data_IF_393039350664
#
_entry.id   IF_393039350664
#
_cell.length_a   1.000
_cell.length_b   1.000
_cell.length_c   1.000
_cell.angle_alpha   90.00
_cell.angle_beta   90.00
_cell.angle_gamma   90.00
#
_symmetry.space_group_name_H-M   'P 1'
#
loop_
_entity.id
_entity.type
_entity.pdbx_description
1 polymer ?
#
# COMPACT_ATOMS: atom_id res chain seq x y z
N UNK A 1 -7.93 -8.06 21.54
CA UNK A 1 -6.87 -8.74 20.29
C UNK A 1 -8.58 -8.95 19.25
N UNK A 2 -9.61 -9.83 19.24
CA UNK A 2 -10.52 -10.20 18.30
C UNK A 2 -11.24 -8.49 17.14
N UNK A 3 -11.44 -7.65 18.00
CA UNK A 3 -11.52 -6.19 16.99
C UNK A 3 -10.53 -5.42 16.44
N UNK A 4 -9.35 -6.05 16.68
CA UNK A 4 -8.35 -5.51 15.33
C UNK A 4 -8.49 -6.22 14.39
N UNK A 5 -8.76 -7.52 13.81
CA UNK A 5 -8.59 -8.44 12.85
C UNK A 5 -9.20 -8.06 11.94
N UNK A 6 -10.81 -7.24 12.68
CA UNK A 6 -11.98 -6.83 11.65
C UNK A 6 -11.77 -5.88 10.74
N UNK A 7 -10.26 -4.67 11.39
CA UNK A 7 -10.74 -3.68 10.68
C UNK A 7 -9.28 -3.80 9.36
N UNK A 8 -8.85 -5.02 9.43
CA UNK A 8 -7.19 -5.12 8.93
C UNK A 8 -7.82 -6.23 7.16
N UNK A 9 -8.89 -6.77 7.37
CA UNK A 9 -9.07 -8.04 6.42
C UNK A 9 -10.46 -8.08 6.62
N UNK A 10 -11.13 -8.68 4.96
CA UNK A 10 -12.41 -8.92 4.99
C UNK A 10 -12.87 -9.59 6.42
N UNK A 11 -14.50 -9.26 6.35
CA UNK A 11 -15.16 -9.86 7.82
C UNK A 11 -15.06 -11.22 7.80
N UNK A 12 -15.22 -11.74 8.87
CA UNK A 12 -15.09 -13.28 9.06
C UNK A 12 -16.57 -14.19 8.27
N UNK A 13 -17.52 -13.35 8.14
CA UNK A 13 -18.70 -13.66 7.30
C UNK A 13 -18.30 -13.90 6.20
N UNK A 14 -17.58 -12.78 5.02
CA UNK A 14 -16.71 -12.51 4.09
C UNK A 14 -16.10 -14.01 3.76
N UNK A 15 -15.29 -14.00 4.81
CA UNK A 15 -14.08 -15.37 4.46
C UNK A 15 -14.84 -16.76 4.37
N UNK A 16 -15.79 -16.72 5.56
CA UNK A 16 -16.33 -18.08 5.54
C UNK A 16 -17.25 -18.57 4.64
N UNK A 17 -18.40 -17.10 4.00
CA UNK A 17 -18.94 -17.17 2.62
C UNK A 17 -18.64 -17.82 1.73
N UNK A 18 -17.25 -17.06 1.54
CA UNK A 18 -16.46 -17.06 -0.43
C UNK A 18 -15.43 -18.91 -0.09
N UNK A 19 -15.05 -18.72 1.36
CA UNK A 19 -14.40 -20.32 1.21
C UNK A 19 -14.76 -21.40 2.12
N UNK A 20 -15.98 -21.14 2.83
CA UNK A 20 -16.41 -22.50 3.90
C UNK A 20 -15.99 -22.60 4.87
N UNK A 21 -14.65 -21.93 5.39
CA UNK A 21 -14.27 -21.39 6.63
C UNK A 21 -13.98 -20.74 7.64
N UNK A 22 -13.98 -20.12 8.73
CA UNK A 22 -13.73 -19.02 9.26
C UNK A 22 -12.31 -18.78 9.48
N UNK A 23 -11.50 -17.46 9.88
CA UNK A 23 -10.30 -17.51 10.09
C UNK A 23 -9.82 -18.69 10.99
N UNK A 24 -9.80 -18.56 11.89
CA UNK A 24 -9.97 -19.77 12.64
C UNK A 24 -9.52 -20.89 12.69
N UNK A 25 -10.51 -21.43 11.37
CA UNK A 25 -10.21 -22.70 10.88
C UNK A 25 -9.32 -22.91 9.43
N UNK A 26 -8.90 -21.54 9.11
CA UNK A 26 -7.54 -21.39 8.14
C UNK A 26 -6.82 -21.72 8.81
N UNK A 27 -6.36 -20.55 9.71
CA UNK A 27 -4.98 -21.03 10.80
C UNK A 27 -4.93 -22.51 11.20
N UNK A 28 -5.63 -23.23 11.91
CA UNK A 28 -6.01 -24.54 12.46
C UNK A 28 -4.90 -25.25 11.24
N UNK A 29 -5.80 -25.28 10.17
CA UNK A 29 -5.30 -25.90 8.98
C UNK A 29 -3.91 -25.41 8.39
N UNK A 30 -3.83 -24.13 8.48
CA UNK A 30 -2.22 -24.44 8.17
C UNK A 30 -0.62 -24.73 8.86
N UNK A 31 -1.59 -24.67 10.78
CA UNK A 31 -0.48 -25.05 12.02
C UNK A 31 0.12 -25.91 11.66
N UNK A 32 -1.60 -27.14 11.28
CA UNK A 32 -1.22 -28.31 11.37
C UNK A 32 -0.22 -29.39 10.22
N UNK A 33 0.01 -28.44 8.73
CA UNK A 33 0.58 -28.78 7.53
C UNK A 33 1.85 -28.20 7.67
N UNK A 34 1.98 -27.03 8.17
CA UNK A 34 3.16 -26.12 7.91
C UNK A 34 3.92 -24.96 8.78
N UNK A 35 4.32 -25.89 9.91
CA UNK A 35 5.29 -24.73 10.96
C UNK A 35 6.99 -24.95 9.74
N UNK A 36 6.95 -23.73 9.03
CA UNK A 36 8.05 -23.31 8.69
C UNK A 36 7.87 -23.09 6.72
N UNK A 37 6.75 -23.35 6.13
CA UNK A 37 6.34 -23.28 5.02
C UNK A 37 6.86 -21.41 4.66
N UNK A 38 7.05 -21.45 3.47
CA UNK A 38 7.44 -19.92 2.79
C UNK A 38 5.67 -19.75 2.25
N UNK A 39 5.96 -18.49 2.21
CA UNK A 39 4.13 -18.03 2.12
C UNK A 39 3.84 -18.60 0.77
N UNK A 40 4.47 -18.41 -0.53
CA UNK A 40 4.04 -19.50 -1.77
C UNK A 40 3.54 -21.09 -1.57
N UNK A 41 4.37 -21.62 -0.91
CA UNK A 41 3.75 -22.49 -0.35
C UNK A 41 2.60 -22.67 0.37
N UNK A 42 2.28 -22.37 1.02
CA UNK A 42 0.99 -21.65 2.28
C UNK A 42 0.30 -21.60 1.03
N UNK A 43 0.27 -20.41 0.01
CA UNK A 43 -0.86 -19.81 -0.84
C UNK A 43 -0.97 -21.47 -1.61
N UNK A 44 -0.32 -21.77 -2.59
CA UNK A 44 -0.37 -23.10 -3.25
C UNK A 44 -0.90 -24.34 -2.61
N UNK A 45 -0.73 -24.46 -1.60
CA UNK A 45 -1.28 -25.65 -0.54
C UNK A 45 -2.46 -25.42 -0.73
N UNK A 46 -3.42 -24.45 -0.16
CA UNK A 46 -4.80 -23.82 0.21
C UNK A 46 -5.62 -24.25 -1.36
N UNK A 47 -4.51 -23.66 -2.50
CA UNK A 47 -4.92 -23.37 -3.29
C UNK A 47 -5.51 -24.90 -4.42
N UNK A 48 -4.89 -25.61 -4.30
CA UNK A 48 -4.74 -26.94 -4.72
C UNK A 48 -5.25 -28.04 -3.86
N UNK A 49 -5.35 -27.94 -2.23
CA UNK A 49 -6.26 -28.90 -1.35
C UNK A 49 -7.59 -28.77 -1.10
N UNK A 50 -7.78 -27.54 -1.46
CA UNK A 50 -8.94 -26.96 -0.95
C UNK A 50 -9.67 -26.05 -1.84
N UNK A 51 -9.03 -25.91 -2.71
CA UNK A 51 -9.58 -24.98 -4.17
C UNK A 51 -10.24 -23.63 -3.82
N UNK A 52 -9.26 -23.37 -2.81
CA UNK A 52 -9.99 -21.42 -2.34
C UNK A 52 -9.48 -20.99 -3.59
N UNK A 53 -9.66 -19.96 -4.25
CA UNK A 53 -9.52 -19.23 -5.12
C UNK A 53 -8.11 -18.07 -5.02
N UNK A 54 -7.35 -18.37 -5.88
CA UNK A 54 -6.11 -17.75 -6.18
C UNK A 54 -5.75 -16.19 -4.98
N UNK A 55 -6.63 -15.35 -5.34
CA UNK A 55 -7.23 -14.29 -4.15
C UNK A 55 -7.23 -14.59 -2.54
N UNK A 56 -8.29 -15.28 -2.18
CA UNK A 56 -8.27 -15.82 -1.12
C UNK A 56 -7.40 -16.94 -0.82
N UNK A 57 -6.43 -17.36 -1.37
CA UNK A 57 -5.30 -18.40 -0.71
C UNK A 57 -4.34 -17.60 -0.31
N UNK A 58 -3.81 -16.45 -1.25
CA UNK A 58 -3.16 -15.06 -0.83
C UNK A 58 -3.20 -14.38 -0.14
N UNK A 59 -4.57 -13.78 0.47
CA UNK A 59 -5.45 -13.36 1.45
C UNK A 59 -5.47 -14.45 3.00
N UNK A 60 -5.68 -15.46 2.77
CA UNK A 60 -5.56 -16.61 4.29
C UNK A 60 -3.99 -16.11 4.91
N UNK A 61 -3.17 -16.51 3.61
CA UNK A 61 -1.77 -16.86 3.95
C UNK A 61 -1.38 -15.29 4.82
N UNK A 62 -1.72 -13.98 4.18
CA UNK A 62 -1.30 -13.05 4.58
C UNK A 62 -1.57 -12.87 6.13
N UNK A 63 -2.77 -13.01 6.39
CA UNK A 63 -3.56 -12.89 7.19
C UNK A 63 -2.68 -14.17 8.48
N UNK A 64 -2.68 -15.35 8.13
CA UNK A 64 -1.79 -16.21 8.72
C UNK A 64 -0.67 -15.65 9.23
N UNK A 65 -0.22 -15.52 8.18
CA UNK A 65 1.60 -15.12 8.81
C UNK A 65 1.62 -13.62 9.80
N UNK A 66 0.71 -12.53 9.46
CA UNK A 66 0.46 -11.76 10.80
C UNK A 66 0.17 -11.60 11.82
N UNK A 67 -1.20 -12.94 11.97
CA UNK A 67 -1.18 -13.22 13.45
C UNK A 67 -0.24 -14.27 13.79
N UNK A 68 0.38 -14.86 13.36
CA UNK A 68 1.86 -15.79 13.60
C UNK A 68 3.09 -14.33 13.90
N UNK A 69 3.15 -13.51 13.71
CA UNK A 69 4.19 -12.61 13.25
C UNK A 69 5.19 -13.15 12.36
N UNK A 70 4.96 -14.13 11.89
CA UNK A 70 5.91 -14.17 10.59
C UNK A 70 6.14 -13.09 9.40
N UNK A 71 5.40 -12.22 9.24
CA UNK A 71 5.19 -10.81 8.99
C UNK A 71 5.07 -9.64 9.22
N UNK A 72 5.72 -8.70 8.44
CA UNK A 72 5.54 -7.91 9.89
C UNK A 72 4.83 -6.90 8.73
N UNK A 73 4.31 -5.54 9.64
CA UNK A 73 3.50 -4.32 8.52
C UNK A 73 4.25 -3.87 7.30
N UNK A 74 3.43 -3.61 6.30
CA UNK A 74 3.98 -3.17 5.00
C UNK A 74 5.58 -3.90 3.95
N UNK A 75 6.05 -5.17 4.69
CA UNK A 75 6.58 -5.87 3.96
C UNK A 75 6.12 -6.39 3.06
N UNK A 76 6.82 -6.54 1.94
CA UNK A 76 6.71 -6.92 0.79
C UNK A 76 7.86 -8.20 0.34
N UNK A 77 7.79 -8.88 -0.66
CA UNK A 77 9.15 -9.89 -1.14
C UNK A 77 10.13 -9.19 -1.52
N UNK A 78 9.88 -7.82 -2.30
CA UNK A 78 11.35 -6.77 -2.53
C UNK A 78 11.15 -5.91 -1.76
N UNK A 79 11.08 -5.97 -0.47
CA UNK A 79 11.31 -4.66 0.80
C UNK A 79 10.12 -4.56 1.18
N UNK A 80 10.01 -2.80 1.37
CA UNK A 80 8.43 -3.18 2.62
C UNK A 80 7.59 -1.37 1.16
N UNK A 81 7.13 -1.71 1.34
CA UNK A 81 5.86 -0.84 0.88
C UNK A 81 4.74 0.26 1.73
N UNK A 82 4.91 1.39 1.24
CA UNK A 82 3.75 1.87 2.02
C UNK A 82 2.59 2.65 1.17
N UNK A 83 1.48 3.15 1.32
CA UNK A 83 0.53 3.65 0.64
C UNK A 83 -0.14 4.79 1.60
N UNK A 84 -0.01 6.16 1.15
CA UNK A 84 -0.91 7.43 1.60
C UNK A 84 -1.04 8.15 0.46
N UNK A 85 -3.10 8.34 0.65
CA UNK A 85 -3.92 8.87 0.12
C UNK A 85 -4.49 10.41 0.76
N UNK A 86 -4.59 11.06 -0.13
CA UNK A 86 -5.57 11.98 0.60
C UNK A 86 -6.55 12.95 -1.03
N UNK A 87 -7.43 13.42 -0.25
CA UNK A 87 -8.44 13.71 -1.17
C UNK A 87 -7.89 15.22 -0.90
N UNK A 88 -8.12 16.51 -1.88
CA UNK A 88 -8.02 17.88 -2.31
C UNK A 88 -8.96 18.25 -2.55
N UNK A 89 -9.44 19.73 -2.32
CA UNK A 89 -10.35 20.57 -3.25
C UNK A 89 -9.74 20.92 -4.84
N UNK A 90 -9.18 20.13 -5.86
CA UNK A 90 -8.61 20.76 -7.04
C UNK A 90 -8.99 19.88 -7.90
N UNK A 91 -9.02 20.40 -8.95
CA UNK A 91 -8.69 19.37 -10.19
C UNK A 91 -7.43 18.65 -10.07
N UNK A 92 -7.81 17.13 -10.98
CA UNK A 92 -6.59 16.14 -10.99
C UNK A 92 -5.46 16.75 -11.82
N UNK A 93 -6.02 17.89 -12.63
CA UNK A 93 -4.64 18.34 -13.75
C UNK A 93 -3.70 19.54 -12.90
N UNK A 94 -4.51 20.21 -11.93
CA UNK A 94 -4.08 20.94 -10.73
C UNK A 94 -3.20 19.99 -9.85
N UNK A 95 -3.38 18.94 -9.32
CA UNK A 95 -2.52 17.78 -8.76
C UNK A 95 -1.69 17.32 -9.59
N UNK A 96 -1.38 17.24 -10.92
CA UNK A 96 -1.04 16.27 -11.38
C UNK A 96 0.01 17.19 -11.85
N UNK A 97 0.34 18.81 -12.16
CA UNK A 97 1.24 19.64 -12.18
C UNK A 97 1.83 19.89 -10.97
N UNK A 98 1.27 19.87 -9.71
CA UNK A 98 2.47 19.83 -8.61
C UNK A 98 3.02 19.00 -8.17
N UNK A 99 2.50 17.74 -8.69
CA UNK A 99 3.76 16.56 -9.03
C UNK A 99 5.02 16.27 -9.94
N UNK A 100 4.41 17.20 -11.14
CA UNK A 100 5.23 16.95 -12.41
C UNK A 100 6.20 18.03 -12.57
N UNK A 101 6.17 19.74 -12.05
CA UNK A 101 7.35 20.83 -11.93
C UNK A 101 7.71 20.78 -10.59
N UNK A 102 9.26 20.68 -10.88
CA UNK A 102 10.04 20.68 -9.59
C UNK A 102 10.06 21.86 -8.87
N UNK A 103 9.85 22.89 -9.33
CA UNK A 103 9.12 24.20 -8.62
C UNK A 103 8.07 24.42 -7.77
N UNK A 104 7.01 23.44 -8.06
CA UNK A 104 5.49 23.18 -7.38
C UNK A 104 5.93 22.51 -6.43
N UNK A 105 6.80 21.73 -6.60
CA UNK A 105 7.67 20.14 -5.91
C UNK A 105 7.98 21.01 -4.43
N UNK A 106 8.97 21.57 -4.52
CA UNK A 106 9.77 22.15 -3.66
C UNK A 106 8.95 23.29 -2.68
N UNK A 107 7.56 23.80 -2.68
CA UNK A 107 6.76 24.49 -1.74
C UNK A 107 5.84 23.26 -1.03
N UNK A 108 5.67 22.00 -1.34
CA UNK A 108 4.80 20.96 -0.46
C UNK A 108 5.85 19.84 -0.28
N UNK A 109 6.94 19.39 -0.94
CA UNK A 109 8.31 18.22 -0.14
C UNK A 109 8.94 19.21 0.76
N UNK A 110 9.02 18.59 1.82
CA UNK A 110 10.17 19.37 2.45
C UNK A 110 11.55 18.22 2.41
N UNK A 111 12.24 18.63 2.91
CA UNK A 111 14.11 18.68 2.46
C UNK A 111 14.60 17.05 2.59
N UNK A 112 14.13 16.62 1.28
CA UNK A 112 15.19 15.54 0.82
C UNK A 112 16.22 16.20 -0.04
N UNK A 113 17.70 15.97 -0.30
CA UNK A 113 18.72 16.68 -0.48
C UNK A 113 18.64 15.17 -1.82
N UNK A 114 18.36 16.14 -3.16
CA UNK A 114 18.19 15.11 -4.67
C UNK A 114 17.06 15.64 -5.49
N UNK A 115 17.20 15.12 -6.60
CA UNK A 115 15.98 14.88 -7.64
C UNK A 115 15.07 13.93 -7.65
N UNK A 116 13.97 14.21 -7.36
CA UNK A 116 13.17 12.52 -8.10
C UNK A 116 12.89 12.70 -9.67
N UNK A 117 13.60 11.45 -10.39
CA UNK A 117 13.45 10.99 -11.63
C UNK A 117 12.11 10.66 -12.22
N UNK A 118 11.18 11.24 -12.86
CA UNK A 118 9.95 10.82 -13.33
C UNK A 118 10.60 10.15 -14.34
N UNK A 119 10.02 8.65 -14.69
CA UNK A 119 10.76 7.62 -15.53
C UNK A 119 9.31 7.40 -16.69
N UNK A 120 8.04 7.17 -16.05
CA UNK A 120 6.97 7.42 -16.81
C UNK A 120 5.69 7.63 -16.27
N UNK A 121 5.10 8.97 -17.02
CA UNK A 121 3.59 9.14 -16.51
C UNK A 121 2.79 9.37 -17.57
N UNK A 122 1.82 9.17 -16.73
CA UNK A 122 -0.07 9.42 -18.16
C UNK A 122 -0.44 10.32 -17.23
N UNK A 123 -0.49 11.56 -18.23
CA UNK A 123 -0.94 12.64 -17.50
C UNK A 123 -2.60 12.20 -17.11
N UNK A 124 -2.60 13.14 -15.77
CA UNK A 124 -3.61 13.30 -14.77
C UNK A 124 -4.19 12.00 -14.24
N UNK A 125 -3.46 10.91 -14.53
CA UNK A 125 -3.53 9.25 -14.04
C UNK A 125 -2.45 8.94 -13.20
N UNK A 126 -1.30 8.95 -14.00
CA UNK A 126 -0.13 8.39 -13.00
C UNK A 126 0.85 8.69 -13.13
N UNK A 127 2.15 8.92 -11.87
CA UNK A 127 3.59 8.88 -12.26
C UNK A 127 4.17 7.62 -11.76
N UNK A 128 5.07 7.41 -12.80
CA UNK A 128 6.45 6.13 -11.66
C UNK A 128 7.20 7.30 -11.96
N UNK A 129 8.27 7.27 -10.38
CA UNK A 129 9.14 7.60 -10.05
C UNK A 129 10.42 6.89 -9.21
N UNK A 130 11.60 7.14 -9.52
CA UNK A 130 12.95 7.04 -9.03
C UNK A 130 12.94 8.17 -7.85
N UNK A 131 12.76 7.55 -6.61
CA UNK A 131 13.05 8.68 -5.16
C UNK A 131 14.78 8.62 -5.45
N UNK A 132 14.64 9.78 -4.58
CA UNK A 132 16.27 10.64 -4.42
C UNK A 132 17.17 9.80 -3.75
N UNK A 133 17.13 8.85 -3.51
CA UNK A 133 17.60 7.81 -2.93
C UNK A 133 18.52 7.00 -4.53
N UNK A 134 18.25 6.88 -5.42
CA UNK A 134 19.00 6.04 -6.60
C UNK A 134 17.66 5.00 -6.21
N UNK A 135 17.32 4.12 -5.37
CA UNK A 135 16.87 2.99 -4.70
C UNK A 135 15.84 2.30 -4.50
N UNK A 136 14.73 3.38 -4.21
CA UNK A 136 13.20 3.14 -3.57
C UNK A 136 12.78 3.81 -5.12
N UNK A 137 11.17 3.63 -5.46
CA UNK A 137 10.13 4.00 -6.12
C UNK A 137 9.17 4.62 -5.87
N UNK A 138 8.53 5.41 -6.17
CA UNK A 138 7.06 6.05 -5.85
C UNK A 138 6.37 5.43 -6.93
N UNK A 139 5.37 5.30 -7.18
CA UNK A 139 3.96 5.28 -8.08
C UNK A 139 2.65 6.12 -7.09
N UNK A 140 2.67 7.45 -7.84
CA UNK A 140 1.38 8.18 -8.19
C UNK A 140 0.74 7.95 -8.79
N UNK A 141 -0.82 7.51 -8.37
CA UNK A 141 -2.00 7.42 -9.28
C UNK A 141 -3.06 8.97 -8.48
N UNK A 142 -3.53 9.42 -9.60
CA UNK A 142 -5.11 10.64 -9.55
C UNK A 142 -5.88 10.66 -10.02
N UNK A 143 -6.99 10.47 -9.00
CA UNK A 143 -8.37 10.05 -9.32
C UNK A 143 -9.27 11.48 -9.50
N UNK A 144 -10.63 11.27 -9.49
CA UNK A 144 -10.94 12.29 -9.75
C UNK A 144 -12.28 12.10 -9.03
N UNK A 145 -12.54 13.11 -7.74
CA UNK A 145 -13.86 13.42 -6.89
C UNK A 145 -14.78 13.90 -7.12
N UNK A 146 -14.91 14.33 -7.93
CA UNK A 146 -15.87 15.73 -8.36
C UNK A 146 -15.02 16.67 -9.75
N UNK A 147 -15.10 17.84 -10.10
CA UNK A 147 -14.58 18.72 -10.99
C UNK A 147 -14.11 19.52 -10.03
N UNK A 148 -14.30 20.04 -9.28
CA UNK A 148 -12.89 20.64 -8.42
C UNK A 148 -12.44 19.79 -7.21
N UNK A 149 -12.75 18.13 -7.32
CA UNK A 149 -12.05 17.66 -5.59
C UNK A 149 -11.33 16.27 -7.01
N UNK A 150 -10.38 16.15 -6.03
CA UNK A 150 -9.28 14.70 -6.74
C UNK A 150 -8.87 13.98 -5.87
N UNK A 151 -8.47 12.75 -5.81
CA UNK A 151 -7.15 11.63 -5.16
C UNK A 151 -6.17 12.28 -5.69
N UNK A 152 -5.08 11.90 -4.64
CA UNK A 152 -3.86 11.80 -4.86
C UNK A 152 -3.51 10.60 -3.98
N UNK A 153 -2.86 9.41 -4.74
CA UNK A 153 -2.34 7.97 -3.88
C UNK A 153 -1.05 8.30 -4.24
N UNK A 154 -0.25 8.04 -3.27
CA UNK A 154 1.22 8.05 -3.03
C UNK A 154 1.30 6.76 -2.55
N UNK A 155 2.19 5.84 -3.35
CA UNK A 155 2.76 4.43 -3.03
C UNK A 155 4.42 4.51 -2.96
N UNK A 156 4.64 4.09 -1.68
CA UNK A 156 6.35 4.17 -1.86
C UNK A 156 6.74 2.78 -1.85
N UNK A 157 7.77 2.40 -2.63
CA UNK A 157 7.99 1.07 -2.92
C UNK A 157 9.35 0.36 -2.61
N UNK A 158 10.34 -0.64 -2.09
CA UNK A 158 11.60 -1.31 -2.20
C UNK A 158 11.72 -0.66 -0.82
N UNK A 159 11.22 0.14 0.36
CA UNK A 159 11.91 0.66 1.80
C UNK A 159 12.83 -0.44 2.22
N UNK A 160 14.07 -0.32 2.79
CA UNK A 160 14.50 -1.37 3.65
C UNK A 160 14.05 -2.22 4.73
N UNK A 161 13.35 -1.35 5.07
CA UNK A 161 12.98 -1.89 6.61
C UNK A 161 11.91 -1.50 6.87
N UNK A 162 10.89 -1.63 8.11
CA UNK A 162 9.81 -1.41 8.71
C UNK A 162 10.03 0.11 9.31
N UNK A 163 11.28 0.54 9.89
CA UNK A 163 11.04 1.95 10.88
C UNK A 163 11.15 2.75 9.35
N UNK A 164 12.07 2.55 8.09
CA UNK A 164 12.00 3.60 7.08
C UNK A 164 10.46 3.50 6.24
N UNK A 165 9.76 2.51 6.99
CA UNK A 165 8.29 2.47 6.11
C UNK A 165 7.77 3.43 7.14
N UNK A 166 7.77 3.26 8.31
CA UNK A 166 7.10 4.11 9.68
C UNK A 166 7.35 5.53 9.03
N UNK A 167 8.88 6.10 9.23
CA UNK A 167 9.13 7.51 8.62
C UNK A 167 8.38 7.69 7.39
N UNK A 168 8.76 6.70 6.23
CA UNK A 168 8.45 7.53 5.00
C UNK A 168 6.63 7.88 4.62
N UNK A 169 6.37 6.44 5.70
CA UNK A 169 4.51 7.11 5.69
C UNK A 169 4.04 8.47 6.61
N UNK A 170 4.78 8.53 7.82
CA UNK A 170 4.48 10.05 8.24
C UNK A 170 5.13 11.11 7.29
N UNK A 171 6.30 10.86 6.65
CA UNK A 171 6.18 12.18 5.48
C UNK A 171 5.73 12.52 4.60
N UNK A 172 5.04 11.11 3.65
CA UNK A 172 4.02 11.51 2.87
C UNK A 172 2.71 12.05 3.41
N UNK A 173 2.24 11.52 4.28
CA UNK A 173 0.87 12.51 5.12
C UNK A 173 1.18 13.58 5.32
N UNK A 174 2.68 14.20 5.92
CA UNK A 174 2.37 15.67 6.12
C UNK A 174 2.92 16.42 4.75
N UNK A 175 3.81 15.53 3.98
CA UNK A 175 3.54 16.51 2.40
C UNK A 175 2.33 16.75 2.02
N UNK A 176 1.48 15.12 1.92
CA UNK A 176 -0.09 15.90 1.46
C UNK A 176 -1.23 16.46 1.80
N UNK A 177 -0.44 16.53 3.53
CA UNK A 177 -1.19 17.65 4.00
C UNK A 177 -1.16 19.35 3.61
N UNK A 178 0.54 19.39 3.34
CA UNK A 178 1.04 20.89 2.91
C UNK A 178 0.37 20.99 1.49
N UNK A 179 0.91 20.04 0.69
CA UNK A 179 -0.08 20.18 -0.70
C UNK A 179 -1.21 20.55 -0.27
N UNK A 180 -2.29 20.15 0.70
CA UNK A 180 -3.56 20.50 0.88
C UNK A 180 -4.06 21.92 0.61
N UNK A 181 -3.12 22.13 1.90
CA UNK A 181 -3.08 23.82 2.44
C UNK A 181 -2.36 24.26 1.40
N UNK A 182 -1.37 24.32 0.41
CA UNK A 182 -0.86 24.82 -0.49
C UNK A 182 -1.68 25.56 -2.05
N UNK A 183 -3.10 24.65 -1.62
CA UNK A 183 -3.92 24.54 -3.20
C UNK A 183 -5.42 25.09 -2.63
N UNK A 184 -5.64 25.63 -0.74
CA UNK A 184 -6.45 26.31 -0.63
C UNK A 184 -5.99 28.07 0.04
N UNK A 185 -4.92 28.50 -0.29
CA UNK A 185 -5.24 29.51 -0.38
C UNK A 185 -4.77 30.15 -2.10
#
# INVERSE_FOLDING_TARGET
>A
MKQEIQRKYPSGKAVQKSTGKKWEEWFSIIDSVGKGMKHKDIASYLHKEFQVTGWWSQMITVAYEKEKGLRENYQRPDGYSISVSKVIEAPVSTLYRQCENKEMQDKWLSKYDGNMIIGKSNTNKSMRITWVDGKTNLEINFYHRGESKSQIVVQHNKLSDKRQAEKMKLYWRHSLERLSQSLRS
#
